data_IF_398001815629
#
_entry.id   IF_398001815629
#
_cell.length_a   1.000
_cell.length_b   1.000
_cell.length_c   1.000
_cell.angle_alpha   90.00
_cell.angle_beta   90.00
_cell.angle_gamma   90.00
#
_symmetry.space_group_name_H-M   'P 1'
#
loop_
_entity.id
_entity.type
_entity.pdbx_description
1 polymer ?
#
# COMPACT_ATOMS: atom_id res chain seq x y z
N UNK A 1 6.40 4.46 -10.59
CA UNK A 1 7.98 4.14 -10.41
C UNK A 1 8.48 4.68 -11.95
N UNK A 2 9.89 5.08 -11.56
CA UNK A 2 10.42 5.22 -12.30
C UNK A 2 11.37 4.25 -13.27
N UNK A 3 11.70 4.45 -14.48
CA UNK A 3 12.19 3.19 -15.45
C UNK A 3 11.52 1.90 -15.51
N UNK A 4 9.98 1.67 -16.13
CA UNK A 4 9.18 1.25 -15.84
C UNK A 4 8.47 0.68 -16.78
N UNK A 5 8.69 -0.52 -17.24
CA UNK A 5 7.94 -0.51 -19.02
C UNK A 5 7.61 -1.77 -19.43
N UNK A 6 6.19 -1.67 -19.89
CA UNK A 6 5.37 -2.71 -19.91
C UNK A 6 5.30 -3.06 -21.66
N UNK A 7 6.13 -4.23 -21.48
CA UNK A 7 6.60 -4.60 -22.75
C UNK A 7 5.59 -6.00 -23.62
N UNK A 8 4.69 -5.17 -24.52
CA UNK A 8 3.68 -6.04 -25.24
C UNK A 8 3.96 -6.85 -26.14
N UNK A 9 5.15 -6.90 -27.28
CA UNK A 9 5.14 -6.93 -28.06
C UNK A 9 6.42 -7.10 -28.58
N UNK A 10 7.71 -7.71 -29.33
CA UNK A 10 8.91 -7.57 -29.56
C UNK A 10 9.38 -6.16 -29.94
N UNK A 11 8.34 -5.37 -30.73
CA UNK A 11 8.34 -4.42 -31.46
C UNK A 11 8.96 -2.96 -29.95
N UNK A 12 8.20 -3.25 -28.80
CA UNK A 12 8.11 -2.41 -27.92
C UNK A 12 9.54 -2.41 -27.07
N UNK A 13 10.73 -3.46 -27.65
CA UNK A 13 12.05 -3.62 -26.89
C UNK A 13 12.67 -2.88 -27.58
N UNK A 14 12.27 -2.53 -28.58
CA UNK A 14 13.54 -1.53 -29.63
C UNK A 14 13.72 -0.30 -28.93
N UNK A 15 12.81 0.57 -28.02
CA UNK A 15 12.95 1.70 -27.79
C UNK A 15 13.93 1.54 -26.51
N UNK A 16 13.96 0.33 -26.09
CA UNK A 16 14.80 0.11 -24.24
C UNK A 16 16.24 -0.66 -24.77
N UNK A 17 16.24 -1.26 -25.58
CA UNK A 17 17.47 -2.22 -26.26
C UNK A 17 18.40 -0.80 -26.76
N UNK A 18 17.58 0.51 -27.01
CA UNK A 18 18.82 0.99 -27.48
C UNK A 18 19.49 2.04 -26.61
N UNK A 19 18.71 1.76 -24.79
CA UNK A 19 18.94 2.65 -24.14
C UNK A 19 19.87 1.52 -22.57
N UNK A 20 19.92 0.47 -23.19
CA UNK A 20 20.25 -0.88 -22.24
C UNK A 20 21.85 -0.32 -21.55
N UNK A 21 22.31 0.14 -22.13
CA UNK A 21 23.67 0.59 -22.09
C UNK A 21 23.90 1.71 -20.56
N UNK A 22 23.06 2.37 -20.80
CA UNK A 22 23.12 3.86 -19.87
C UNK A 22 22.06 3.20 -18.47
N UNK A 23 21.10 2.02 -18.66
CA UNK A 23 20.38 2.16 -17.37
C UNK A 23 20.69 0.95 -16.03
N UNK A 24 20.29 1.43 -15.48
CA UNK A 24 21.24 0.12 -13.85
C UNK A 24 20.06 -0.91 -14.37
N UNK A 25 20.91 -1.95 -13.51
CA UNK A 25 20.24 -3.74 -13.64
C UNK A 25 18.98 -3.43 -13.37
N UNK A 26 17.98 -4.18 -14.55
CA UNK A 26 16.61 -4.47 -15.05
C UNK A 26 16.08 -5.86 -14.28
N UNK A 27 15.44 -5.49 -13.64
CA UNK A 27 14.01 -6.66 -13.64
C UNK A 27 13.19 -6.81 -14.37
N UNK A 28 13.47 -8.24 -15.14
CA UNK A 28 12.46 -8.85 -15.70
C UNK A 28 10.99 -9.61 -15.17
N UNK A 29 10.09 -9.20 -15.31
CA UNK A 29 9.02 -9.87 -14.57
C UNK A 29 7.75 -9.82 -15.48
N UNK A 30 7.10 -10.90 -15.32
CA UNK A 30 5.79 -11.83 -16.36
C UNK A 30 4.88 -10.67 -15.85
N UNK A 31 3.72 -9.73 -16.65
CA UNK A 31 2.46 -9.31 -16.61
C UNK A 31 1.70 -10.12 -15.85
N UNK A 32 1.23 -9.19 -15.02
CA UNK A 32 0.12 -9.95 -14.40
C UNK A 32 -1.08 -8.95 -14.73
N UNK A 33 -2.00 -10.02 -14.92
CA UNK A 33 -3.52 -9.86 -15.25
C UNK A 33 -4.17 -10.06 -13.88
N UNK A 34 -4.80 -8.45 -13.10
CA UNK A 34 -5.20 -8.49 -12.10
C UNK A 34 -6.95 -7.61 -12.63
N UNK A 35 -7.36 -8.14 -11.34
CA UNK A 35 -8.86 -6.88 -11.02
C UNK A 35 -9.07 -5.76 -10.26
N UNK A 36 -8.23 -5.98 -9.80
CA UNK A 36 -7.99 -4.72 -8.99
C UNK A 36 -6.53 -4.75 -7.75
N UNK A 37 -5.98 -3.70 -7.25
CA UNK A 37 -4.78 -3.42 -6.52
C UNK A 37 -5.78 -3.15 -5.42
N UNK A 38 -4.58 -4.33 -4.26
CA UNK A 38 -5.13 -4.01 -2.57
C UNK A 38 -3.57 -3.84 -1.84
N UNK A 39 -3.73 -3.28 -0.96
CA UNK A 39 -2.66 -3.46 -0.12
C UNK A 39 -2.95 -3.75 1.38
N UNK A 40 -1.79 -4.34 2.28
CA UNK A 40 -2.28 -4.49 3.27
C UNK A 40 -0.90 -3.73 4.74
N UNK A 41 -0.97 -3.10 5.98
CA UNK A 41 -0.19 -2.94 6.73
C UNK A 41 -0.39 -3.55 7.84
N UNK A 42 0.96 -3.83 7.75
CA UNK A 42 1.26 -4.89 8.99
C UNK A 42 2.23 -4.30 9.98
N UNK A 43 2.47 -4.80 11.38
CA UNK A 43 3.35 -4.37 12.26
C UNK A 43 3.57 -5.75 13.26
N UNK A 44 4.78 -5.45 13.55
CA UNK A 44 5.54 -6.55 14.53
C UNK A 44 6.46 -5.93 15.61
N UNK A 45 6.34 -6.67 16.26
CA UNK A 45 7.42 -5.48 18.19
C UNK A 45 8.46 -6.90 17.73
N UNK A 46 9.27 -6.34 18.55
CA UNK A 46 10.79 -7.23 18.79
C UNK A 46 10.00 -8.13 19.51
N UNK A 47 9.44 -8.53 20.57
CA UNK A 47 8.61 -9.62 20.85
C UNK A 47 7.52 -10.83 20.57
N UNK A 48 7.77 -9.96 18.99
CA UNK A 48 6.94 -10.84 18.17
C UNK A 48 5.77 -10.54 17.82
N UNK A 49 4.89 -10.00 18.51
CA UNK A 49 3.68 -9.66 18.63
C UNK A 49 2.91 -8.86 17.34
N UNK A 50 1.81 -9.46 16.72
CA UNK A 50 1.41 -8.66 15.08
C UNK A 50 0.11 -8.25 15.48
N UNK A 51 0.03 -7.12 14.27
CA UNK A 51 -1.23 -6.15 14.02
C UNK A 51 -1.52 -6.11 12.64
N UNK A 52 -2.31 -6.80 12.23
CA UNK A 52 -2.92 -6.79 11.15
C UNK A 52 -3.64 -5.64 10.82
N UNK A 53 -3.69 -4.83 9.75
CA UNK A 53 -4.44 -3.62 9.64
C UNK A 53 -5.56 -4.93 8.20
N UNK A 54 -7.24 -4.44 8.27
CA UNK A 54 -7.42 -5.01 7.04
C UNK A 54 -7.46 -4.24 5.77
N UNK A 55 -7.48 -5.38 4.66
CA UNK A 55 -6.97 -4.86 3.17
C UNK A 55 -7.76 -3.80 2.41
N UNK A 56 -6.83 -2.82 2.11
CA UNK A 56 -7.38 -1.55 1.62
C UNK A 56 -7.28 -1.79 0.13
N UNK A 57 -8.49 -1.54 -0.88
CA UNK A 57 -8.28 -1.32 -2.72
C UNK A 57 -7.90 0.21 -2.61
N UNK A 58 -6.99 -0.07 -3.90
CA UNK A 58 -6.16 1.27 -4.08
C UNK A 58 -6.36 1.88 -5.26
N UNK A 59 -6.86 2.68 -5.63
CA UNK A 59 -6.43 3.24 -6.86
C UNK A 59 -5.51 4.29 -7.68
N UNK A 60 -5.07 3.61 -8.43
CA UNK A 60 -3.41 4.39 -8.98
C UNK A 60 -3.88 4.89 -10.26
N UNK A 61 -3.10 6.07 -10.88
CA UNK A 61 -2.88 6.59 -12.26
C UNK A 61 -1.75 6.87 -12.60
N UNK A 62 -1.09 6.46 -13.32
CA UNK A 62 0.64 6.88 -14.05
C UNK A 62 1.62 6.21 -12.75
N UNK A 63 0.79 5.38 -12.52
CA UNK A 63 1.90 4.67 -11.28
C UNK A 63 1.98 5.55 -10.07
N UNK A 64 0.99 6.60 -9.94
CA UNK A 64 0.88 6.91 -9.03
C UNK A 64 -0.11 7.06 -7.63
N UNK A 65 -0.20 6.98 -6.72
CA UNK A 65 -1.63 6.16 -5.99
C UNK A 65 -2.10 7.41 -5.52
N UNK A 66 -3.42 7.27 -5.56
CA UNK A 66 -5.07 8.54 -6.00
C UNK A 66 -5.86 7.93 -4.52
N UNK A 67 -6.07 6.73 -4.69
CA UNK A 67 -7.11 6.75 -3.65
C UNK A 67 -6.97 5.70 -3.00
N UNK A 68 -7.27 5.39 -1.54
CA UNK A 68 -6.90 3.82 -0.95
C UNK A 68 -8.68 4.27 0.25
N UNK A 69 -9.38 2.93 0.20
CA UNK A 69 -10.44 2.89 0.82
C UNK A 69 -10.34 1.07 1.38
N UNK A 70 -10.88 1.44 2.88
CA UNK A 70 -10.63 0.53 4.03
C UNK A 70 -12.36 0.45 4.69
N UNK A 71 -12.18 -0.98 4.65
CA UNK A 71 -12.01 -2.26 4.65
C UNK A 71 -12.45 -2.53 2.66
N UNK A 72 -11.67 -2.70 2.30
CA UNK A 72 -11.63 -3.05 0.43
C UNK A 72 -13.27 -3.61 0.33
N UNK A 73 -13.86 -3.11 -0.44
CA UNK A 73 -15.15 -3.97 -0.86
C UNK A 73 -15.07 -5.16 -1.67
N UNK A 74 -15.87 -6.53 -1.23
CA UNK A 74 -16.29 -7.59 -1.43
C UNK A 74 -14.91 -8.32 -0.98
N UNK A 75 -14.43 -8.40 -0.12
CA UNK A 75 -13.31 -9.34 0.26
C UNK A 75 -13.79 -10.36 0.49
N UNK A 76 -13.90 -11.74 0.42
CA UNK A 76 -13.61 -13.09 0.58
C UNK A 76 -13.10 -13.17 2.40
N UNK A 77 -13.75 -14.06 3.04
CA UNK A 77 -12.64 -14.40 4.30
C UNK A 77 -11.80 -14.71 3.84
N UNK A 78 -11.46 -16.10 2.76
CA UNK A 78 -10.60 -16.32 2.45
C UNK A 78 -9.48 -15.77 1.53
N UNK A 79 -9.78 -14.68 0.96
CA UNK A 79 -8.80 -13.71 0.35
C UNK A 79 -8.69 -12.88 1.34
N UNK A 80 -9.42 -12.69 2.81
CA UNK A 80 -8.03 -11.79 3.67
C UNK A 80 -7.75 -12.86 4.44
N UNK A 81 -7.74 -13.91 4.85
CA UNK A 81 -6.83 -15.27 5.89
C UNK A 81 -6.01 -15.34 4.30
N UNK A 82 -6.08 -15.69 3.30
CA UNK A 82 -4.54 -15.34 2.28
C UNK A 82 -3.67 -14.50 2.49
N UNK A 83 -4.15 -12.83 2.68
CA UNK A 83 -3.57 -12.05 2.91
C UNK A 83 -2.89 -11.42 4.32
N UNK A 84 -3.85 -12.43 5.41
CA UNK A 84 -2.89 -12.30 6.98
C UNK A 84 -1.78 -13.56 6.62
N UNK A 85 -1.82 -14.43 5.87
CA UNK A 85 -0.93 -15.78 5.99
C UNK A 85 -0.06 -14.93 5.12
N UNK A 86 0.02 -14.42 4.04
CA UNK A 86 1.23 -13.53 3.86
C UNK A 86 1.64 -12.44 4.72
N UNK A 87 1.67 -11.91 5.27
CA UNK A 87 1.75 -10.80 6.14
C UNK A 87 2.88 -11.35 7.22
N UNK A 88 1.93 -12.68 8.14
CA UNK A 88 3.01 -13.17 9.15
C UNK A 88 3.87 -14.02 8.50
N UNK A 89 3.61 -14.66 7.42
CA UNK A 89 4.43 -15.65 7.03
C UNK A 89 6.47 -14.37 6.44
N UNK A 90 5.92 -13.62 5.78
CA UNK A 90 7.02 -12.34 5.66
C UNK A 90 7.59 -11.93 7.09
N UNK A 91 6.69 -11.20 7.84
CA UNK A 91 7.12 -10.66 9.59
C UNK A 91 8.25 -11.68 10.20
N UNK A 92 7.04 -13.13 10.52
CA UNK A 92 8.26 -14.20 11.08
C UNK A 92 9.57 -14.57 10.36
N UNK A 93 9.45 -14.88 8.77
CA UNK A 93 10.56 -15.51 8.32
C UNK A 93 11.77 -13.81 8.31
N UNK A 94 11.78 -13.12 8.18
CA UNK A 94 12.38 -12.15 8.17
C UNK A 94 12.81 -11.21 9.71
N UNK A 95 11.97 -12.00 10.94
CA UNK A 95 12.32 -11.49 12.06
C UNK A 95 12.24 -10.12 11.80
N UNK A 96 11.09 -9.68 11.16
CA UNK A 96 10.92 -7.95 10.89
C UNK A 96 10.30 -7.38 12.14
N UNK A 97 10.79 -6.22 12.45
CA UNK A 97 10.42 -5.19 13.63
C UNK A 97 9.87 -3.90 13.17
N UNK A 98 8.86 -3.76 13.03
CA UNK A 98 8.02 -2.51 12.99
C UNK A 98 7.04 -2.06 11.71
N UNK A 99 6.81 -1.50 10.68
CA UNK A 99 5.57 -1.76 10.04
C UNK A 99 6.22 -1.94 8.75
N UNK A 100 5.66 -2.91 8.11
CA UNK A 100 5.27 -3.53 6.81
C UNK A 100 4.24 -3.38 6.13
N UNK A 101 4.68 -2.53 4.84
CA UNK A 101 3.44 -2.44 3.92
C UNK A 101 3.67 -3.52 2.37
N UNK A 102 2.70 -4.10 2.09
CA UNK A 102 2.62 -5.37 0.78
C UNK A 102 1.55 -5.05 0.24
N UNK A 103 1.83 -4.36 -0.78
CA UNK A 103 1.15 -4.26 -2.62
C UNK A 103 0.48 -5.56 -2.88
N UNK A 104 -0.77 -5.83 -3.37
CA UNK A 104 -1.20 -7.08 -3.74
C UNK A 104 -1.90 -7.08 -5.37
N UNK A 105 -1.63 -7.75 -6.13
CA UNK A 105 -2.80 -7.70 -6.95
C UNK A 105 -4.07 -8.98 -6.49
N UNK A 106 -5.12 -8.90 -7.17
CA UNK A 106 -5.98 -9.64 -6.89
C UNK A 106 -6.84 -9.97 -8.27
N UNK A 107 -6.45 -11.45 -8.45
CA UNK A 107 -6.47 -12.21 -9.55
C UNK A 107 -8.49 -12.83 -9.06
N UNK A 108 -9.46 -12.28 -9.31
CA UNK A 108 -10.33 -13.08 -8.72
C UNK A 108 -10.45 -14.17 -7.52
N UNK A 109 -9.66 -12.84 -6.72
CA UNK A 109 -9.50 -13.53 -5.00
C UNK A 109 -8.23 -14.41 -4.81
N UNK A 110 -7.62 -14.67 -5.72
CA UNK A 110 -6.25 -14.93 -5.21
C UNK A 110 -5.11 -13.62 -5.10
N UNK A 111 -4.68 -13.63 -4.36
CA UNK A 111 -3.66 -12.67 -3.94
C UNK A 111 -1.96 -13.19 -4.50
N UNK A 112 -1.36 -12.01 -5.42
CA UNK A 112 -0.17 -12.30 -5.69
C UNK A 112 0.36 -10.94 -5.14
N UNK A 113 1.63 -11.22 -4.61
CA UNK A 113 2.76 -10.12 -3.87
C UNK A 113 3.26 -9.55 -4.95
N UNK A 114 2.72 -7.78 -5.15
CA UNK A 114 3.45 -6.88 -6.07
C UNK A 114 4.44 -6.71 -5.71
N UNK A 115 4.84 -5.44 -4.49
CA UNK A 115 5.81 -4.85 -4.18
C UNK A 115 5.68 -4.90 -2.44
N UNK A 116 6.96 -4.63 -1.28
CA UNK A 116 7.26 -4.50 -0.20
C UNK A 116 7.21 -3.64 -0.11
N UNK A 117 7.10 -2.59 0.99
CA UNK A 117 7.75 -1.78 1.64
C UNK A 117 7.90 -1.72 3.14
N UNK A 118 9.31 -2.16 3.35
CA UNK A 118 9.74 -2.05 5.03
C UNK A 118 9.79 -0.65 5.72
N UNK A 119 8.43 -0.46 5.61
CA UNK A 119 8.47 1.22 6.26
C UNK A 119 7.13 1.29 5.81
N UNK A 120 6.45 2.61 6.93
CA UNK A 120 5.10 3.20 6.89
C UNK A 120 4.58 3.24 5.27
N UNK A 121 3.58 3.50 4.33
CA UNK A 121 3.29 3.39 3.50
C UNK A 121 2.48 4.25 3.04
N UNK A 122 2.10 5.18 2.24
CA UNK A 122 0.94 6.10 1.65
C UNK A 122 -0.51 4.72 1.42
N UNK A 123 -0.74 4.10 1.31
CA UNK A 123 -1.57 3.36 1.43
C UNK A 123 -2.28 3.15 2.68
N UNK A 124 -1.27 3.34 3.64
CA UNK A 124 -1.57 3.43 5.30
C UNK A 124 -2.16 4.54 5.95
N UNK A 125 -2.00 5.62 5.24
CA UNK A 125 -2.30 7.14 5.33
C UNK A 125 -3.31 7.16 6.24
N UNK A 126 -4.89 6.39 6.15
CA UNK A 126 -6.20 6.30 6.34
C UNK A 126 -6.16 5.91 7.75
N UNK A 127 -5.55 5.29 7.95
CA UNK A 127 -5.17 4.85 9.46
C UNK A 127 -4.56 5.81 10.39
N UNK A 128 -4.72 7.08 9.90
CA UNK A 128 -4.58 8.31 11.25
C UNK A 128 -5.70 8.76 11.55
N UNK A 129 -7.21 8.73 10.96
CA UNK A 129 -8.13 9.49 11.03
C UNK A 129 -9.26 8.19 11.18
N UNK A 130 -8.88 6.60 11.00
CA UNK A 130 -10.27 6.06 11.20
C UNK A 130 -10.26 5.66 12.46
N UNK A 131 -10.37 6.25 13.58
CA UNK A 131 -10.25 5.61 15.01
C UNK A 131 -9.37 4.26 15.12
N UNK A 132 -8.44 3.86 14.57
CA UNK A 132 -7.56 3.33 15.05
C UNK A 132 -6.37 3.43 15.66
N UNK A 133 -5.03 2.36 16.06
CA UNK A 133 -4.00 3.26 15.90
C UNK A 133 -3.67 2.82 14.74
N UNK A 134 -3.00 4.49 14.43
CA UNK A 134 -1.96 4.41 13.19
C UNK A 134 -0.74 3.57 12.30
N UNK A 135 -0.74 3.61 11.58
CA UNK A 135 0.72 2.51 10.78
C UNK A 135 1.85 3.33 11.55
N UNK A 136 1.93 4.79 12.13
CA UNK A 136 2.78 5.58 12.61
C UNK A 136 2.91 5.13 14.04
N UNK A 137 2.21 5.15 14.73
CA UNK A 137 1.98 4.85 16.10
C UNK A 137 2.54 3.42 16.24
N UNK A 138 2.15 2.30 15.74
CA UNK A 138 2.59 0.79 15.48
C UNK A 138 3.38 0.92 15.18
N UNK A 139 4.15 1.92 14.07
CA UNK A 139 5.78 1.23 14.14
C UNK A 139 6.43 1.87 15.62
N UNK A 140 6.19 3.37 15.80
CA UNK A 140 7.02 3.33 16.64
C UNK A 140 6.59 2.04 18.00
N UNK A 141 5.39 1.59 18.42
CA UNK A 141 5.53 0.76 19.28
C UNK A 141 5.39 -0.51 18.96
N UNK A 142 5.89 -1.35 17.86
CA UNK A 142 6.71 -2.28 17.07
C UNK A 142 8.06 -2.17 17.54
N UNK A 143 8.70 -1.18 17.41
CA UNK A 143 10.34 -0.93 17.75
C UNK A 143 10.77 -0.55 18.96
N UNK A 144 9.95 -0.45 19.90
CA UNK A 144 10.41 0.17 21.61
C UNK A 144 9.69 -1.26 22.12
N UNK A 145 9.11 -2.31 21.38
CA UNK A 145 8.50 -3.86 22.26
C UNK A 145 7.68 -3.16 23.01
N UNK A 146 6.55 -2.12 22.80
CA UNK A 146 5.44 -2.04 23.05
C UNK A 146 4.39 -2.79 22.18
N UNK A 147 3.09 -3.49 23.34
CA UNK A 147 2.23 -4.26 22.05
C UNK A 147 1.61 -3.10 21.49
N UNK A 148 1.20 -3.94 20.02
CA UNK A 148 0.90 -3.24 18.92
C UNK A 148 -0.78 -2.19 19.36
N UNK A 149 -1.43 -1.75 18.33
CA UNK A 149 -2.39 -1.04 19.07
C UNK A 149 -3.86 -1.80 18.17
N UNK A 150 -5.12 -1.37 18.51
CA UNK A 150 -5.91 -1.61 17.58
C UNK A 150 -5.92 -0.90 16.35
N UNK A 151 -6.29 -2.04 15.33
CA UNK A 151 -6.20 -1.60 13.64
C UNK A 151 -7.46 -1.95 12.44
N UNK A 152 -8.76 -2.54 13.43
CA UNK A 152 -9.83 -2.84 13.11
C UNK A 152 -10.39 -1.11 12.78
N UNK A 153 -11.08 -0.26 11.86
CA UNK A 153 -11.64 0.48 12.24
C UNK A 153 -13.25 0.27 12.42
N UNK A 154 -13.77 1.02 13.02
CA UNK A 154 -15.09 0.92 13.30
C UNK A 154 -16.38 0.94 12.31
N UNK A 155 -15.77 1.75 11.07
CA UNK A 155 -16.27 2.12 9.40
C UNK A 155 -15.69 2.34 8.52
N UNK A 156 -16.28 2.77 7.83
CA UNK A 156 -15.38 2.66 6.34
C UNK A 156 -14.24 3.79 6.65
N UNK A 157 -13.08 3.85 5.93
CA UNK A 157 -11.94 4.91 6.12
C UNK A 157 -12.00 5.23 4.20
N UNK A 158 -11.10 6.26 4.16
CA UNK A 158 -10.40 6.30 3.13
C UNK A 158 -9.29 7.42 3.06
N UNK A 159 -8.74 7.38 1.99
CA UNK A 159 -7.55 8.13 1.66
C UNK A 159 -7.73 8.83 0.26
N UNK A 160 -7.42 10.28 0.27
CA UNK A 160 -7.22 11.15 -1.37
C UNK A 160 -5.80 11.88 -1.58
N UNK A 161 -5.09 11.14 -2.45
CA UNK A 161 -3.86 12.29 -2.71
C UNK A 161 -3.88 13.26 -3.64
N UNK A 162 -3.54 14.25 -2.99
CA UNK A 162 -3.59 15.43 -3.69
C UNK A 162 -2.21 15.77 -4.49
N UNK A 163 -1.90 15.68 -5.62
CA UNK A 163 -1.01 15.66 -6.25
C UNK A 163 -0.62 17.02 -6.77
N UNK A 164 0.09 17.99 -6.34
CA UNK A 164 0.64 19.05 -7.05
C UNK A 164 -0.30 19.86 -7.09
N UNK A 165 -1.71 20.26 -6.87
CA UNK A 165 -2.40 21.51 -7.06
C UNK A 165 -3.38 22.06 -5.26
N UNK A 166 -3.27 22.93 -5.66
CA UNK A 166 -4.03 24.09 -4.96
C UNK A 166 -5.26 23.35 -4.01
N UNK A 167 -4.90 23.46 -2.57
CA UNK A 167 -6.23 22.94 -1.73
C UNK A 167 -7.33 23.13 -1.97
N UNK A 168 -7.31 24.39 -2.45
CA UNK A 168 -8.88 24.84 -2.44
C UNK A 168 -9.96 24.06 -3.17
N UNK A 169 -9.31 23.92 -4.55
CA UNK A 169 -10.36 23.03 -5.54
C UNK A 169 -10.83 21.52 -5.05
N UNK A 170 -10.11 21.08 -4.35
CA UNK A 170 -10.28 19.71 -3.68
C UNK A 170 -11.30 19.67 -2.77
N UNK A 171 -10.69 20.70 -1.91
CA UNK A 171 -11.74 20.69 -0.66
C UNK A 171 -13.18 21.52 -0.80
N UNK A 172 -13.26 22.04 -1.70
CA UNK A 172 -14.91 21.93 -2.42
C UNK A 172 -15.38 20.60 -2.67
N UNK A 173 -14.69 19.65 -3.27
CA UNK A 173 -15.42 18.53 -3.16
C UNK A 173 -15.31 17.35 -2.55
N UNK A 174 -14.81 18.01 -1.33
CA UNK A 174 -14.67 17.02 -0.12
C UNK A 174 -15.29 17.65 0.79
N UNK A 175 -16.64 18.54 0.85
CA UNK A 175 -17.05 19.23 1.85
C UNK A 175 -18.56 17.73 2.11
N UNK A 176 -18.61 17.16 1.17
CA UNK A 176 -19.86 16.27 1.38
C UNK A 176 -19.34 14.97 1.83
N UNK A 177 -18.02 14.97 2.34
CA UNK A 177 -17.12 14.00 3.20
C UNK A 177 -16.67 14.21 3.94
N UNK A 178 -17.53 14.31 4.93
CA UNK A 178 -16.70 14.25 6.58
C UNK A 178 -14.65 14.22 6.36
N UNK A 179 -14.50 15.10 6.40
CA UNK A 179 -13.02 15.07 6.53
C UNK A 179 -12.33 15.08 6.96
N UNK A 180 -11.75 14.27 7.52
CA UNK A 180 -10.64 14.27 8.45
C UNK A 180 -9.42 14.34 8.78
N UNK A 181 -8.65 14.47 7.38
CA UNK A 181 -7.34 14.80 7.35
C UNK A 181 -6.94 14.94 6.17
N UNK A 182 -6.22 16.06 6.24
CA UNK A 182 -5.30 16.48 4.90
C UNK A 182 -3.63 16.46 5.13
N UNK A 183 -2.96 15.14 4.63
CA UNK A 183 -2.04 14.83 4.66
C UNK A 183 -1.11 15.53 3.06
N UNK A 184 -0.25 16.83 3.42
CA UNK A 184 0.62 17.43 1.76
C UNK A 184 1.52 16.65 1.89
N UNK A 185 2.01 15.67 1.07
CA UNK A 185 2.96 14.99 0.96
C UNK A 185 3.47 15.39 -0.34
N UNK A 186 4.41 16.60 -0.07
CA UNK A 186 5.39 17.06 -1.43
C UNK A 186 5.77 15.71 -2.08
N UNK A 187 5.30 15.92 -3.44
CA UNK A 187 6.59 14.33 -4.09
C UNK A 187 7.29 15.07 -3.90
N UNK A 188 8.07 14.49 -3.34
CA UNK A 188 10.21 14.59 -2.86
C UNK A 188 10.88 13.34 -2.64
N UNK A 189 11.13 12.87 -3.38
CA UNK A 189 12.28 11.59 -2.97
C UNK A 189 11.86 10.38 -2.79
N UNK A 190 11.60 9.11 -4.11
CA UNK A 190 12.09 8.34 -4.11
C UNK A 190 13.33 8.00 -4.78
#
# INVERSE_FOLDING_TARGET
GQNQWLLRDPKSLEPLAAQMDSLPALVVEGAVRFDRELSMIAARSVSGETALYPLAENRHREGILLTSEVPADNISEETQAQANHIARTLLEQWSYVGVLSIELFDEGGKLRVNELAPRVHNSGHWSQDAGVTSQFSNHIRAITDTRPGNTQPALYAGMVNLLGREPDAALTQAEDVNPVSYTHLRAHET
#
